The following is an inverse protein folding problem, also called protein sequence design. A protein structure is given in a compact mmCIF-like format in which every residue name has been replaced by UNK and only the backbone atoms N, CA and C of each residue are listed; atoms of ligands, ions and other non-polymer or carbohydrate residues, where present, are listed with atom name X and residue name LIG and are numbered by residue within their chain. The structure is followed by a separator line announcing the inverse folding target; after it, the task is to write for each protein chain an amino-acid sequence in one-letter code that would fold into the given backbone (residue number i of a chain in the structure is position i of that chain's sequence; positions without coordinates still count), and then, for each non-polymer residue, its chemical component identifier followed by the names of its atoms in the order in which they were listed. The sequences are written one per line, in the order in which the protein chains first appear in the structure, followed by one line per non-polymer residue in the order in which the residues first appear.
data_IF_608143250332
#
_entry.id   IF_608143250332
#
_cell.length_a   1.000
_cell.length_b   1.000
_cell.length_c   1.000
_cell.angle_alpha   90.00
_cell.angle_beta   90.00
_cell.angle_gamma   90.00
#
_symmetry.space_group_name_H-M   'P 1'
#
loop_
_entity.id
_entity.type
_entity.pdbx_description
1 polymer ?
#
# COMPACT_ATOMS: atom_id res chain seq x y z
N UNK A 1 7.47 -10.27 -20.67
CA UNK A 1 8.17 -10.59 -19.58
C UNK A 1 7.51 -10.34 -17.94
N UNK A 2 6.12 -10.76 -17.61
CA UNK A 2 5.79 -10.73 -16.13
C UNK A 2 7.11 -10.87 -15.07
N UNK A 3 7.21 -9.70 -14.39
CA UNK A 3 8.42 -9.54 -13.14
C UNK A 3 7.27 -9.31 -12.07
N UNK A 4 6.97 -10.53 -11.38
CA UNK A 4 6.55 -10.30 -10.07
C UNK A 4 7.10 -10.37 -8.33
N UNK A 5 7.12 -9.33 -7.79
CA UNK A 5 8.02 -9.02 -6.77
C UNK A 5 6.95 -9.63 -5.64
N UNK A 6 7.78 -9.94 -4.51
CA UNK A 6 6.82 -10.56 -3.52
C UNK A 6 7.28 -9.66 -2.11
N UNK A 7 6.11 -9.02 -1.12
CA UNK A 7 6.20 -8.24 -0.01
C UNK A 7 5.69 -9.18 0.87
N UNK A 8 6.70 -9.60 1.69
CA UNK A 8 5.53 -10.46 3.07
C UNK A 8 5.77 -9.12 4.62
N UNK A 9 4.26 -9.39 5.04
CA UNK A 9 4.40 -8.55 5.85
C UNK A 9 2.83 -9.33 6.86
N UNK A 10 2.88 -9.06 8.34
CA UNK A 10 2.03 -9.32 9.10
C UNK A 10 0.98 -8.20 9.95
N UNK A 11 0.07 -8.49 10.46
CA UNK A 11 -1.03 -7.53 11.16
C UNK A 11 -0.25 -6.60 11.92
N UNK A 12 1.17 -7.16 12.56
CA UNK A 12 1.69 -6.41 13.45
C UNK A 12 3.53 -5.82 13.01
N UNK A 13 3.74 -6.48 11.77
CA UNK A 13 5.11 -5.95 11.10
C UNK A 13 4.96 -5.51 9.79
N UNK A 14 5.48 -3.90 9.40
CA UNK A 14 5.32 -3.15 8.32
C UNK A 14 6.00 -4.99 7.20
N UNK A 15 5.16 -4.72 6.21
CA UNK A 15 5.28 -5.55 5.01
C UNK A 15 7.06 -5.32 4.14
N UNK A 16 7.38 -5.86 3.75
CA UNK A 16 8.93 -6.55 3.68
C UNK A 16 9.09 -6.65 1.87
N UNK A 17 9.62 -6.06 1.35
CA UNK A 17 9.65 -6.13 -0.54
C UNK A 17 11.16 -6.90 -0.37
N UNK A 18 11.49 -6.87 -1.75
CA UNK A 18 12.53 -7.52 -2.38
C UNK A 18 14.06 -6.10 -1.98
N UNK A 19 13.88 -5.33 -1.53
CA UNK A 19 14.86 -4.52 -1.18
C UNK A 19 15.67 -4.57 0.20
N UNK A 20 15.17 -5.58 1.08
CA UNK A 20 15.51 -6.06 1.93
C UNK A 20 16.24 -7.68 2.16
N UNK A 21 15.30 -8.39 1.06
CA UNK A 21 16.48 -9.38 0.60
C UNK A 21 17.53 -9.18 0.34
N UNK A 22 17.24 -7.95 -0.94
CA UNK A 22 19.15 -7.60 -1.50
C UNK A 22 19.89 -6.79 0.06
N UNK A 23 19.07 -6.57 0.62
CA UNK A 23 19.80 -5.68 2.17
C UNK A 23 20.57 -7.06 2.71
N UNK A 24 20.00 -7.94 2.76
CA UNK A 24 20.49 -9.46 3.64
C UNK A 24 21.99 -9.96 2.42
N UNK A 25 21.25 -10.13 1.29
CA UNK A 25 22.87 -10.68 0.52
C UNK A 25 23.96 -9.97 -0.05
N UNK A 26 23.07 -8.65 -0.25
CA UNK A 26 24.69 -7.33 0.13
C UNK A 26 25.35 -7.38 1.26
N UNK A 27 24.76 -7.76 2.76
CA UNK A 27 25.32 -8.16 3.73
C UNK A 27 26.81 -9.30 3.74
N UNK A 28 25.82 -10.69 2.87
CA UNK A 28 26.57 -11.71 3.33
C UNK A 28 27.52 -11.67 1.94
N UNK A 29 27.53 -10.61 0.83
CA UNK A 29 28.65 -10.48 0.18
C UNK A 29 29.69 -9.65 0.96
N UNK A 30 29.85 -8.98 1.43
CA UNK A 30 30.45 -8.24 1.69
C UNK A 30 30.68 -8.12 3.33
N UNK A 31 30.26 -9.15 3.86
CA UNK A 31 30.65 -9.47 5.84
C UNK A 31 30.33 -7.89 6.70
N UNK A 32 29.79 -7.26 5.86
CA UNK A 32 29.81 -6.05 6.51
C UNK A 32 28.21 -5.30 6.79
N UNK A 33 27.70 -4.69 7.64
CA UNK A 33 26.01 -4.36 7.61
C UNK A 33 26.36 -2.69 7.04
N UNK A 34 27.66 -2.14 7.20
CA UNK A 34 27.97 -0.62 6.46
C UNK A 34 27.84 -0.73 5.41
N UNK A 35 28.54 -1.94 4.49
CA UNK A 35 29.35 -2.08 3.36
C UNK A 35 27.99 -2.84 2.19
N UNK A 36 27.27 -3.31 3.14
CA UNK A 36 25.67 -3.87 2.61
C UNK A 36 24.66 -2.84 2.47
N UNK A 37 24.63 -1.51 3.45
CA UNK A 37 23.99 -0.67 3.60
C UNK A 37 24.19 0.02 2.15
N UNK A 38 25.64 0.32 2.09
CA UNK A 38 26.01 1.21 1.03
C UNK A 38 25.57 0.72 -0.21
N UNK A 39 26.07 -0.27 -0.82
CA UNK A 39 25.63 -1.54 -1.63
C UNK A 39 23.89 -1.37 -1.88
N UNK A 40 22.83 -1.29 -1.20
CA UNK A 40 21.32 -1.42 -0.99
C UNK A 40 21.06 -0.38 -1.03
N UNK A 41 22.47 1.06 -1.52
CA UNK A 41 21.69 2.42 -1.32
C UNK A 41 21.21 3.02 -0.24
N UNK A 42 21.08 2.75 1.08
CA UNK A 42 20.66 2.78 2.24
C UNK A 42 21.76 3.36 3.13
N UNK A 43 20.95 4.58 4.07
CA UNK A 43 21.79 4.84 5.39
C UNK A 43 22.21 3.48 6.24
N UNK A 44 23.01 3.90 6.79
CA UNK A 44 23.51 2.61 8.04
C UNK A 44 22.63 2.65 8.91
N UNK A 45 21.28 3.77 9.31
CA UNK A 45 20.41 3.32 10.11
C UNK A 45 19.27 2.64 9.58
N UNK A 46 19.38 3.23 8.19
CA UNK A 46 17.87 2.47 7.57
C UNK A 46 18.18 1.44 7.13
N UNK A 47 19.38 0.74 7.14
CA UNK A 47 19.75 -0.31 7.20
C UNK A 47 19.40 -1.33 8.30
N UNK A 48 20.22 -0.97 9.08
CA UNK A 48 19.63 -1.66 10.62
C UNK A 48 18.06 -1.44 11.08
N UNK A 49 17.34 -0.66 10.98
CA UNK A 49 16.01 -0.60 11.24
C UNK A 49 15.52 -1.64 9.94
N UNK A 50 15.60 -1.81 9.06
CA UNK A 50 15.02 -3.09 8.05
C UNK A 50 16.06 -4.58 8.59
N UNK A 51 16.80 -4.04 9.18
CA UNK A 51 17.21 -5.57 9.21
C UNK A 51 16.20 -6.02 10.85
N UNK A 52 16.13 -5.16 11.65
CA UNK A 52 15.34 -5.54 12.91
C UNK A 52 14.27 -5.58 12.78
N UNK A 53 13.64 -5.18 11.81
CA UNK A 53 12.01 -5.27 11.34
C UNK A 53 11.85 -6.74 10.39
N UNK A 54 13.02 -7.28 10.15
CA UNK A 54 13.08 -8.62 9.32
C UNK A 54 13.01 -9.74 10.54
N UNK A 55 13.81 -9.26 11.45
CA UNK A 55 14.38 -10.14 13.19
C UNK A 55 12.69 -9.99 13.26
N UNK A 56 11.91 -9.12 13.60
CA UNK A 56 10.64 -9.24 13.92
C UNK A 56 9.52 -9.79 13.40
N UNK A 57 9.58 -10.11 11.73
CA UNK A 57 8.60 -10.61 11.28
C UNK A 57 9.05 -12.29 11.17
N UNK A 58 10.19 -12.35 11.16
CA UNK A 58 10.14 -13.75 11.79
C UNK A 58 10.63 -14.52 12.73
N UNK A 59 10.45 -13.84 13.64
CA UNK A 59 10.70 -14.05 15.31
C UNK A 59 11.80 -14.67 15.32
N UNK A 60 13.18 -14.29 14.93
CA UNK A 60 14.48 -14.50 14.99
C UNK A 60 15.48 -14.26 14.31
N UNK A 61 16.93 -14.02 14.69
CA UNK A 61 17.86 -13.12 13.90
C UNK A 61 17.88 -13.71 12.38
N UNK A 62 18.28 -12.97 11.62
CA UNK A 62 18.69 -13.20 10.20
C UNK A 62 20.12 -12.82 10.02
N UNK A 63 20.59 -12.25 10.63
CA UNK A 63 22.01 -12.44 11.30
C UNK A 63 22.90 -12.44 12.40
N UNK A 64 24.23 -13.17 11.95
CA UNK A 64 25.40 -12.98 13.52
C UNK A 64 26.23 -11.99 12.91
N UNK A 65 26.24 -10.86 14.01
CA UNK A 65 27.04 -9.91 14.31
C UNK A 65 28.33 -9.98 14.98
N UNK A 66 29.50 -9.69 15.02
CA UNK A 66 31.07 -9.66 15.64
C UNK A 66 31.10 -8.06 16.28
N UNK A 67 31.22 -7.77 17.41
CA UNK A 67 31.40 -6.17 17.68
C UNK A 67 32.50 -6.43 17.29
N UNK A 68 32.55 -4.81 16.77
CA UNK A 68 34.06 -4.42 16.06
C UNK A 68 34.90 -3.58 16.82
N UNK A 69 36.23 -4.36 17.02
CA UNK A 69 37.18 -3.84 17.64
C UNK A 69 38.09 -3.73 16.86
N UNK A 70 39.42 -3.41 16.85
CA UNK A 70 40.54 -3.08 16.09
C UNK A 70 40.64 -3.63 14.66
N UNK A 71 40.46 -5.02 14.44
CA UNK A 71 40.01 -5.51 12.64
C UNK A 71 38.88 -5.67 12.43
N UNK A 72 37.93 -4.52 12.59
CA UNK A 72 36.78 -4.52 12.36
C UNK A 72 35.56 -5.61 12.62
N UNK A 73 34.32 -4.94 12.97
CA UNK A 73 33.14 -5.75 13.26
C UNK A 73 32.97 -6.51 11.62
N UNK A 74 32.28 -7.60 12.06
CA UNK A 74 31.55 -8.58 10.82
C UNK A 74 30.23 -8.94 10.79
N UNK A 75 29.68 -9.07 9.76
CA UNK A 75 28.09 -9.54 9.53
C UNK A 75 27.72 -10.84 8.97
N UNK A 76 27.37 -11.54 9.30
CA UNK A 76 27.17 -12.93 8.17
C UNK A 76 25.53 -13.54 8.64
N UNK A 77 25.04 -13.66 7.19
CA UNK A 77 23.32 -14.40 7.44
C UNK A 77 24.00 -15.89 8.49
N UNK A 78 22.67 -15.68 9.14
CA UNK A 78 22.41 -17.32 9.91
C UNK A 78 22.49 -18.39 8.96
N UNK A 79 21.88 -19.62 9.49
CA UNK A 79 21.75 -20.38 8.48
C UNK A 79 20.18 -20.47 8.11
N UNK A 80 19.41 -19.80 9.49
CA UNK A 80 17.77 -19.20 8.92
C UNK A 80 18.14 -17.78 7.89
N UNK A 81 18.97 -17.19 8.59
CA UNK A 81 18.57 -15.94 7.19
C UNK A 81 19.38 -16.66 5.62
N UNK A 82 19.94 -17.66 5.40
CA UNK A 82 20.17 -17.57 4.27
C UNK A 82 18.78 -19.06 3.58
N UNK A 83 18.42 -19.73 4.64
CA UNK A 83 17.22 -20.13 3.87
C UNK A 83 16.27 -19.45 3.84
N UNK A 84 16.46 -18.29 4.05
CA UNK A 84 14.76 -16.74 3.82
C UNK A 84 15.36 -16.70 2.82
N UNK A 85 16.40 -16.65 1.96
CA UNK A 85 16.64 -15.98 1.52
C UNK A 85 16.35 -16.50 0.01
N UNK A 86 16.27 -17.59 0.16
CA UNK A 86 16.80 -19.30 -0.56
C UNK A 86 14.96 -19.35 -1.21
N UNK A 87 14.64 -19.27 0.32
CA UNK A 87 12.77 -19.57 0.26
C UNK A 87 12.36 -18.15 -0.84
N UNK A 88 12.85 -17.22 -0.29
CA UNK A 88 12.36 -16.13 -0.93
C UNK A 88 12.13 -16.06 -2.57
N UNK A 89 13.77 -16.23 -2.95
CA UNK A 89 13.92 -16.26 -4.72
C UNK A 89 12.82 -17.65 -5.22
N UNK A 90 13.02 -18.74 -4.43
CA UNK A 90 12.13 -19.98 -5.13
C UNK A 90 10.41 -19.63 -5.55
N UNK A 91 10.17 -18.58 -4.35
CA UNK A 91 8.76 -18.34 -4.30
C UNK A 91 8.74 -17.27 -5.25
N UNK A 92 9.20 -16.13 -5.37
CA UNK A 92 9.39 -15.07 -6.53
C UNK A 92 9.25 -16.12 -8.21
N UNK A 93 9.95 -16.86 -7.85
CA UNK A 93 10.27 -17.73 -9.43
C UNK A 93 8.72 -18.57 -9.76
N UNK A 94 8.29 -19.45 -8.36
CA UNK A 94 6.95 -20.13 -8.66
C UNK A 94 5.92 -18.92 -9.10
N UNK A 95 5.80 -18.03 -8.54
CA UNK A 95 4.55 -16.97 -9.01
C UNK A 95 4.85 -16.43 -9.84
N UNK A 96 5.63 -15.95 -10.52
CA UNK A 96 6.18 -15.42 -11.88
C UNK A 96 5.66 -16.08 -13.08
N UNK A 97 6.03 -17.77 -12.73
CA UNK A 97 4.81 -18.72 -13.74
C UNK A 97 4.08 -18.91 -13.45
N UNK A 98 3.43 -18.52 -12.62
CA UNK A 98 1.74 -18.88 -12.43
C UNK A 98 1.01 -17.91 -12.76
N UNK A 99 1.61 -16.67 -12.47
CA UNK A 99 1.32 -15.48 -13.29
C UNK A 99 1.06 -15.84 -15.01
N UNK A 100 2.28 -16.08 -15.19
CA UNK A 100 2.41 -16.15 -16.56
C UNK A 100 1.61 -17.04 -17.69
N UNK A 101 1.05 -18.07 -16.83
CA UNK A 101 -0.11 -19.66 -16.86
C UNK A 101 -1.40 -18.87 -17.23
N UNK A 102 -1.66 -18.16 -16.64
CA UNK A 102 -2.77 -17.43 -15.72
C UNK A 102 -3.27 -16.21 -16.81
N UNK A 103 -2.22 -15.89 -17.56
CA UNK A 103 -1.98 -14.39 -18.40
C UNK A 103 -3.15 -15.10 -19.41
N UNK A 104 -2.96 -15.86 -20.22
CA UNK A 104 -3.63 -16.28 -20.98
C UNK A 104 -5.66 -16.66 -20.89
N UNK A 105 -5.82 -17.09 -20.12
CA UNK A 105 -7.16 -17.52 -19.60
C UNK A 105 -7.89 -16.26 -19.38
N UNK A 106 -7.32 -15.24 -18.56
CA UNK A 106 -7.86 -14.10 -18.31
C UNK A 106 -8.32 -12.75 -19.54
N UNK A 107 -7.17 -13.41 -20.88
CA UNK A 107 -6.98 -12.39 -21.58
C UNK A 107 -8.74 -11.92 -22.20
N UNK A 108 -8.96 -11.00 -22.67
CA UNK A 108 -10.08 -10.13 -23.09
C UNK A 108 -11.26 -9.61 -21.74
N UNK A 109 -11.02 -10.54 -20.85
CA UNK A 109 -11.68 -9.58 -19.42
C UNK A 109 -11.29 -8.14 -19.10
N UNK A 110 -10.38 -7.57 -19.21
CA UNK A 110 -9.81 -6.77 -18.21
C UNK A 110 -9.27 -6.90 -17.40
N UNK A 111 -9.02 -8.05 -16.62
CA UNK A 111 -8.63 -8.47 -15.31
C UNK A 111 -6.91 -8.86 -15.53
N UNK A 112 -6.10 -8.41 -15.21
CA UNK A 112 -4.32 -9.13 -15.10
C UNK A 112 -4.41 -9.95 -14.00
N UNK A 113 -3.80 -11.10 -13.73
CA UNK A 113 -3.09 -12.00 -12.87
C UNK A 113 -3.10 -11.55 -11.71
N UNK A 114 -2.48 -10.44 -11.49
CA UNK A 114 -1.90 -9.84 -10.13
C UNK A 114 -3.30 -9.43 -9.21
N UNK A 115 -4.47 -9.44 -10.41
CA UNK A 115 -5.66 -8.70 -9.62
C UNK A 115 -6.05 -10.01 -8.82
N UNK A 116 -6.29 -10.58 -9.29
CA UNK A 116 -6.67 -11.78 -8.38
C UNK A 116 -5.58 -12.25 -7.08
N UNK A 117 -4.24 -11.65 -7.04
CA UNK A 117 -3.42 -11.47 -5.68
C UNK A 117 -4.26 -10.44 -5.22
N UNK A 118 -3.58 -9.17 -5.35
CA UNK A 118 -4.66 -8.50 -4.97
C UNK A 118 -6.64 -8.74 -4.17
N UNK A 119 -7.30 -8.69 -5.24
CA UNK A 119 -8.49 -8.95 -5.17
C UNK A 119 -8.74 -9.99 -4.29
N UNK A 120 -7.70 -11.58 -3.84
CA UNK A 120 -8.28 -12.54 -2.75
C UNK A 120 -7.72 -13.13 -1.79
N UNK A 121 -6.30 -12.38 -1.85
CA UNK A 121 -5.03 -12.39 -0.80
C UNK A 121 -4.73 -11.28 0.09
N UNK A 122 -5.17 -10.46 -0.51
CA UNK A 122 -5.24 -9.10 0.31
C UNK A 122 -5.95 -8.56 1.28
N UNK A 123 -5.66 -8.87 2.25
CA UNK A 123 -7.11 -8.57 3.89
C UNK A 123 -6.36 -7.14 4.24
N UNK A 124 -7.14 -6.20 4.22
CA UNK A 124 -7.03 -5.26 5.03
C UNK A 124 -8.06 -4.72 5.49
N UNK A 125 -8.05 -3.98 6.66
CA UNK A 125 -9.45 -3.06 7.81
C UNK A 125 -9.84 -1.99 6.65
N UNK A 126 -9.13 -1.50 5.78
CA UNK A 126 -9.75 -0.97 5.34
C UNK A 126 -10.88 -0.94 4.23
N UNK A 127 -11.77 -0.52 4.39
CA UNK A 127 -13.33 -0.62 3.48
C UNK A 127 -13.18 -0.27 2.24
N UNK A 128 -11.94 0.80 2.04
CA UNK A 128 -12.27 1.06 0.37
C UNK A 128 -10.48 0.74 0.43
N UNK A 129 -10.86 0.24 -0.93
CA UNK A 129 -9.71 -0.55 -1.71
C UNK A 129 -9.94 -0.51 -3.39
N UNK A 130 -9.87 0.90 -3.62
CA UNK A 130 -9.94 1.13 -4.81
C UNK A 130 -8.69 1.80 -6.03
N UNK A 131 -8.94 0.23 -7.04
CA UNK A 131 -7.96 0.13 -8.23
C UNK A 131 -7.68 1.53 -9.25
N UNK A 132 -6.40 2.11 -9.63
CA UNK A 132 -6.57 3.13 -10.54
C UNK A 132 -5.63 3.40 -11.45
N UNK A 133 -5.33 4.19 -11.60
CA UNK A 133 -3.84 4.34 -12.32
C UNK A 133 -3.22 5.66 -11.85
N UNK A 134 -1.93 5.50 -11.74
CA UNK A 134 -1.22 6.85 -10.93
C UNK A 134 -0.90 7.75 -12.23
N UNK A 135 -1.39 9.12 -12.18
CA UNK A 135 -1.86 10.18 -13.68
C UNK A 135 -0.35 11.40 -12.86
N UNK A 136 0.02 11.45 -11.51
CA UNK A 136 0.99 12.56 -11.83
C UNK A 136 1.48 12.37 -9.93
N UNK A 137 2.67 12.67 -10.06
CA UNK A 137 3.51 13.04 -9.02
C UNK A 137 3.98 14.26 -8.69
N UNK A 138 3.62 14.89 -7.47
CA UNK A 138 4.74 16.25 -7.41
C UNK A 138 5.29 15.84 -5.91
N UNK A 139 6.71 15.74 -6.60
CA UNK A 139 7.42 16.33 -4.91
C UNK A 139 7.91 17.00 -4.23
N UNK A 140 8.19 17.35 -3.39
CA UNK A 140 8.94 18.73 -2.66
C UNK A 140 10.00 17.67 -1.58
N UNK A 141 10.89 18.13 -0.73
CA UNK A 141 11.83 17.38 -0.43
C UNK A 141 11.63 16.31 0.71
N UNK A 142 10.46 16.20 1.14
CA UNK A 142 9.89 14.78 1.99
C UNK A 142 9.12 14.17 1.30
N UNK A 143 8.17 14.83 0.74
CA UNK A 143 6.92 14.02 0.57
C UNK A 143 6.44 14.31 -0.77
N UNK A 144 5.81 13.58 -1.28
CA UNK A 144 5.04 13.48 -2.60
C UNK A 144 3.63 13.60 -2.40
N UNK A 145 2.86 14.59 -3.51
CA UNK A 145 1.78 14.60 -3.69
C UNK A 145 1.20 13.27 -4.79
N UNK A 146 0.57 12.43 -4.71
CA UNK A 146 0.30 11.59 -5.89
C UNK A 146 -1.40 11.29 -6.23
N UNK A 147 -1.55 11.38 -7.55
CA UNK A 147 -2.80 11.68 -7.94
C UNK A 147 -3.28 10.03 -8.52
N UNK A 148 -4.12 9.71 -8.21
CA UNK A 148 -4.34 8.28 -9.08
C UNK A 148 -5.94 7.97 -9.36
N UNK A 149 -6.38 8.55 -10.66
CA UNK A 149 -7.18 8.20 -11.48
C UNK A 149 -8.26 6.78 -11.14
N UNK A 150 -9.29 6.86 -10.78
CA UNK A 150 -10.04 5.70 -10.23
C UNK A 150 -10.97 5.33 -11.45
N UNK A 151 -11.74 6.31 -12.06
CA UNK A 151 -12.44 5.92 -13.19
C UNK A 151 -11.80 7.53 -13.86
N UNK A 152 -13.18 8.12 -14.83
CA UNK A 152 -12.86 9.06 -15.78
C UNK A 152 -13.17 9.94 -15.55
N UNK A 153 -13.77 10.42 -14.32
CA UNK A 153 -14.09 11.13 -13.42
C UNK A 153 -13.94 12.00 -12.01
N UNK A 154 -13.03 10.34 -11.71
CA UNK A 154 -12.56 10.69 -10.24
C UNK A 154 -11.37 10.73 -9.84
N UNK A 155 -10.01 11.04 -9.29
CA UNK A 155 -9.26 11.13 -9.05
C UNK A 155 -8.54 11.18 -7.85
N UNK A 156 -8.18 10.73 -6.98
CA UNK A 156 -7.79 10.60 -5.24
C UNK A 156 -6.45 11.09 -5.51
N UNK A 157 -5.83 11.68 -4.46
CA UNK A 157 -5.06 12.31 -3.84
C UNK A 157 -4.45 11.90 -2.73
N UNK A 158 -2.80 11.20 -2.74
CA UNK A 158 -2.45 10.43 -1.82
C UNK A 158 -1.13 11.39 -1.42
N UNK A 159 -0.72 11.30 -0.21
CA UNK A 159 0.03 12.19 0.76
C UNK A 159 1.04 11.32 1.00
N UNK A 160 2.22 10.71 0.57
CA UNK A 160 3.35 9.94 0.87
C UNK A 160 4.70 9.92 1.19
N UNK A 161 5.53 9.21 1.87
CA UNK A 161 6.87 9.82 1.53
C UNK A 161 7.68 10.07 0.49
N UNK A 162 8.70 10.45 0.35
CA UNK A 162 10.22 10.35 -1.28
C UNK A 162 10.16 8.86 -1.38
N UNK A 163 10.73 8.26 -0.02
CA UNK A 163 11.17 7.01 0.31
C UNK A 163 10.05 5.88 -0.02
N UNK A 164 8.60 5.97 0.07
CA UNK A 164 7.53 5.19 -0.08
C UNK A 164 7.69 5.18 -2.19
N UNK A 165 7.66 6.28 -2.48
CA UNK A 165 7.34 6.65 -3.97
C UNK A 165 8.53 5.40 -4.29
N UNK A 166 9.68 5.48 -3.70
CA UNK A 166 10.65 5.22 -4.38
C UNK A 166 10.75 3.32 -4.16
N UNK A 167 10.66 2.97 -3.11
CA UNK A 167 10.39 1.58 -2.16
C UNK A 167 8.89 1.18 -2.77
N UNK A 168 8.10 1.49 -3.31
CA UNK A 168 6.54 1.22 -4.05
C UNK A 168 7.18 1.45 -5.68
N UNK A 169 8.23 2.06 -6.28
CA UNK A 169 8.44 2.07 -7.31
C UNK A 169 7.38 3.08 -8.08
N UNK A 170 6.82 4.24 -7.39
CA UNK A 170 5.49 4.66 -8.13
C UNK A 170 5.96 5.88 -9.20
N UNK A 171 5.21 5.14 -10.56
CA UNK A 171 5.41 6.33 -11.66
C UNK A 171 3.72 6.58 -12.23
N UNK A 172 4.07 7.70 -12.94
CA UNK A 172 2.72 8.09 -14.12
C UNK A 172 2.45 6.99 -14.91
N UNK A 173 1.59 6.05 -14.99
CA UNK A 173 0.78 4.86 -15.97
C UNK A 173 0.99 3.63 -14.75
N UNK A 174 1.70 3.79 -13.89
CA UNK A 174 1.58 2.01 -13.46
C UNK A 174 0.08 2.56 -12.53
N UNK A 175 -0.85 1.05 -12.18
CA UNK A 175 -1.51 0.72 -12.03
C UNK A 175 -1.54 1.12 -10.00
N UNK A 176 -1.88 1.16 -9.42
CA UNK A 176 -2.45 0.88 -7.95
C UNK A 176 -3.06 1.18 -7.04
N UNK A 177 -3.58 0.80 -5.93
CA UNK A 177 -4.82 0.24 -5.10
C UNK A 177 -4.64 1.40 -4.20
N UNK A 178 -5.81 2.87 -3.72
CA UNK A 178 -5.79 3.34 -3.13
C UNK A 178 -6.66 3.10 -2.04
N UNK A 179 -6.07 2.96 -0.61
CA UNK A 179 -6.83 2.16 0.77
C UNK A 179 -7.02 3.24 1.25
N UNK A 180 -8.22 3.60 1.61
CA UNK A 180 -8.51 4.52 3.01
C UNK A 180 -9.73 3.69 3.90
N UNK A 181 -9.44 4.23 5.34
CA UNK A 181 -10.42 3.44 6.51
C UNK A 181 -11.94 4.22 6.42
N UNK A 182 -12.87 3.87 6.52
CA UNK A 182 -14.18 4.53 6.41
C UNK A 182 -14.53 5.41 7.30
N UNK A 183 -13.74 5.31 8.37
CA UNK A 183 -14.00 6.39 9.39
C UNK A 183 -13.37 7.62 9.18
N UNK A 184 -12.04 7.60 8.13
CA UNK A 184 -11.48 8.87 7.76
C UNK A 184 -12.23 9.57 6.90
N UNK A 185 -13.30 9.27 6.55
CA UNK A 185 -14.42 9.42 5.15
C UNK A 185 -15.40 10.47 5.90
N UNK A 186 -15.48 11.98 5.66
CA UNK A 186 -16.79 12.77 6.46
C UNK A 186 -17.49 13.24 5.23
N UNK A 187 -18.88 12.66 4.76
CA UNK A 187 -20.19 12.81 4.36
C UNK A 187 -20.55 14.35 4.22
N UNK A 188 -20.53 15.26 3.04
CA UNK A 188 -21.01 16.26 2.87
C UNK A 188 -22.70 15.97 2.04
N UNK A 189 -23.74 16.25 2.60
CA UNK A 189 -24.88 16.31 1.86
C UNK A 189 -24.77 17.26 1.01
N UNK A 190 -25.77 17.04 0.00
CA UNK A 190 -26.19 17.83 -1.18
C UNK A 190 -25.39 17.97 -2.15
N UNK A 191 -25.60 18.13 -3.70
CA UNK A 191 -25.37 18.66 -4.84
C UNK A 191 -24.10 19.50 -5.01
N UNK A 192 -23.75 20.84 -4.49
CA UNK A 192 -23.36 21.30 -4.75
C UNK A 192 -21.53 21.20 -4.16
N UNK A 193 -20.66 20.92 -5.20
CA UNK A 193 -19.07 21.00 -3.97
C UNK A 193 -18.96 22.04 -3.22
N UNK A 194 -18.68 21.50 -1.64
CA UNK A 194 -18.07 21.99 -0.64
C UNK A 194 -16.65 23.29 -0.85
N UNK A 195 -17.44 24.40 -0.59
CA UNK A 195 -15.95 25.24 -0.18
C UNK A 195 -14.86 24.58 0.81
N UNK A 196 -14.09 23.81 0.76
CA UNK A 196 -13.38 23.35 1.92
C UNK A 196 -12.01 23.01 1.31
N UNK A 197 -10.59 23.57 2.22
CA UNK A 197 -9.60 22.82 1.73
C UNK A 197 -8.63 21.40 1.77
N UNK A 198 -10.06 20.26 1.89
CA UNK A 198 -9.71 19.12 1.63
C UNK A 198 -9.36 18.78 0.07
N UNK A 199 -8.28 18.44 -0.05
CA UNK A 199 -8.01 17.84 -1.63
C UNK A 199 -8.65 16.80 -2.16
N UNK A 200 -8.64 15.84 -1.38
CA UNK A 200 -9.94 14.87 -2.08
C UNK A 200 -12.07 15.71 -1.78
N UNK A 201 -12.07 15.48 -3.05
CA UNK A 201 -13.58 15.77 -2.88
C UNK A 201 -14.04 15.06 -3.83
N UNK A 202 -14.74 13.82 -3.46
CA UNK A 202 -15.65 12.59 -4.22
C UNK A 202 -16.92 12.53 -4.22
N UNK A 203 -17.34 13.63 -5.46
CA UNK A 203 -18.90 13.40 -5.80
C UNK A 203 -19.64 12.16 -5.61
N UNK A 204 -20.48 11.43 -5.18
CA UNK A 204 -21.22 10.55 -5.50
C UNK A 204 -23.32 10.46 -5.09
N UNK A 205 -23.48 9.26 -4.95
CA UNK A 205 -25.13 9.09 -4.56
C UNK A 205 -25.07 8.40 -3.62
N UNK A 206 -25.42 8.31 -2.36
CA UNK A 206 -25.81 7.11 -1.47
C UNK A 206 -26.94 6.41 -2.13
N UNK A 207 -25.60 5.24 -1.85
CA UNK A 207 -26.31 3.67 -1.92
C UNK A 207 -27.37 3.42 -0.98
N UNK A 208 -26.65 2.92 -0.06
CA UNK A 208 -27.18 2.47 1.60
C UNK A 208 -26.38 3.58 2.51
N UNK A 209 -27.27 3.82 3.90
CA UNK A 209 -27.12 4.10 5.04
C UNK A 209 -27.48 3.75 6.04
N UNK A 210 -26.77 2.45 6.92
CA UNK A 210 -26.97 1.32 7.78
C UNK A 210 -26.41 2.16 9.17
N UNK A 211 -27.43 2.41 9.88
CA UNK A 211 -27.70 2.68 11.23
C UNK A 211 -27.59 1.74 12.30
N UNK A 212 -26.47 2.09 13.52
CA UNK A 212 -26.61 1.58 14.24
C UNK A 212 -26.56 2.36 15.77
N UNK A 213 -26.50 2.34 16.86
CA UNK A 213 -26.64 2.43 17.87
C UNK A 213 -25.96 3.98 18.27
N UNK A 214 -24.55 4.12 17.46
CA UNK A 214 -23.55 4.67 17.83
C UNK A 214 -22.95 5.28 16.44
N UNK A 215 -22.86 4.38 15.40
CA UNK A 215 -22.23 4.41 13.97
C UNK A 215 -23.52 4.42 12.69
N UNK A 216 -22.90 4.78 12.15
CA UNK A 216 -23.79 4.48 10.71
C UNK A 216 -22.75 4.33 9.44
N UNK A 217 -23.11 3.87 8.91
CA UNK A 217 -22.10 3.40 7.84
C UNK A 217 -22.86 3.69 6.60
N UNK A 218 -22.31 4.61 5.63
CA UNK A 218 -22.44 5.00 4.48
C UNK A 218 -22.17 4.46 3.22
N UNK A 219 -22.38 4.27 2.29
CA UNK A 219 -22.01 3.75 0.98
C UNK A 219 -22.39 4.67 -0.24
N UNK A 220 -21.67 5.18 -0.57
CA UNK A 220 -21.85 6.23 -1.98
C UNK A 220 -21.36 5.50 -3.29
N UNK A 221 -22.13 5.95 -4.13
CA UNK A 221 -21.67 5.07 -5.48
C UNK A 221 -20.65 6.43 -5.91
N UNK A 222 -19.43 6.72 -6.55
CA UNK A 222 -19.02 7.24 -7.27
C UNK A 222 -18.49 7.35 -8.77
N UNK A 223 -19.33 6.23 -8.99
CA UNK A 223 -19.25 5.75 -10.61
C UNK A 223 -18.67 4.89 -11.38
N UNK A 224 -18.03 4.61 -12.29
CA UNK A 224 -17.53 3.27 -12.61
C UNK A 224 -17.40 2.01 -12.48
N UNK A 225 -18.93 2.19 -11.82
CA UNK A 225 -19.18 0.59 -10.94
C UNK A 225 -18.37 0.11 -9.62
N UNK A 226 -18.27 2.03 -9.17
CA UNK A 226 -16.84 1.84 -7.60
C UNK A 226 -17.77 2.53 -6.49
N UNK A 227 -17.82 2.34 -5.36
CA UNK A 227 -18.40 2.20 -4.02
C UNK A 227 -17.20 3.49 -3.21
N UNK A 228 -17.48 4.03 -2.69
CA UNK A 228 -16.84 4.73 -1.33
C UNK A 228 -17.77 4.73 -0.20
N UNK A 229 -17.29 3.99 1.31
CA UNK A 229 -17.90 3.26 2.15
C UNK A 229 -17.19 4.46 3.35
N UNK A 230 -18.35 5.40 3.98
CA UNK A 230 -17.57 6.00 5.06
C UNK A 230 -18.38 5.35 6.35
N UNK A 231 -17.99 5.84 7.99
CA UNK A 231 -18.43 5.57 8.93
C UNK A 231 -18.37 6.99 9.42
N UNK A 232 -19.36 7.07 10.38
CA UNK A 232 -19.69 8.65 11.11
C UNK A 232 -21.18 7.84 12.21
N UNK A 233 -20.80 9.10 13.03
CA UNK A 233 -21.62 8.44 14.05
C UNK A 233 -23.29 8.54 13.22
N UNK A 234 -24.02 7.81 14.27
CA UNK A 234 -25.72 8.02 14.03
C UNK A 234 -26.35 8.91 14.18
N UNK A 235 -25.63 9.79 14.90
CA UNK A 235 -26.51 11.35 15.50
C UNK A 235 -26.24 12.01 13.87
N UNK A 236 -24.57 12.20 13.98
CA UNK A 236 -24.40 12.80 12.26
C UNK A 236 -25.27 12.16 10.89
N UNK A 237 -25.74 10.68 10.79
CA UNK A 237 -26.44 10.73 9.91
C UNK A 237 -28.00 10.96 9.74
N UNK A 238 -28.31 11.12 11.30
CA UNK A 238 -29.88 11.88 11.30
C UNK A 238 -29.31 13.27 11.14
N UNK A 239 -28.73 13.98 11.53
CA UNK A 239 -28.66 15.47 11.99
C UNK A 239 -28.52 16.14 10.03
N UNK A 240 -27.73 15.14 9.18
CA UNK A 240 -27.52 15.61 7.71
C UNK A 240 -28.94 14.92 6.72
N UNK A 241 -29.64 13.89 7.65
CA UNK A 241 -30.44 13.72 6.76
C UNK A 241 -30.19 12.59 5.64
N UNK A 242 -28.87 11.84 6.03
CA UNK A 242 -28.31 10.97 5.17
C UNK A 242 -28.95 10.06 4.80
N UNK A 243 -29.96 9.65 3.59
CA UNK A 243 -31.14 8.95 2.82
C UNK A 243 -30.17 8.32 1.42
N UNK A 244 -30.76 7.13 1.06
CA UNK A 244 -30.42 6.53 -0.55
C UNK A 244 -31.21 7.42 -1.39
N UNK A 245 -29.88 7.40 -2.45
CA UNK A 245 -30.49 8.14 -3.87
C UNK A 245 -30.23 9.41 -3.57
N UNK A 246 -30.24 10.44 -2.59
CA UNK A 246 -29.84 11.83 -2.33
C UNK A 246 -27.94 11.85 -3.10
N UNK A 247 -27.53 13.09 -3.14
CA UNK A 247 -26.36 13.16 -3.76
C UNK A 247 -25.46 14.01 -2.63
N UNK A 248 -24.47 13.06 -2.13
CA UNK A 248 -23.34 13.34 -1.37
C UNK A 248 -21.85 13.71 -1.96
N UNK A 249 -21.20 14.43 -1.15
CA UNK A 249 -19.14 14.42 -0.98
C UNK A 249 -18.50 13.61 0.06
N UNK A 250 -17.86 12.78 -0.27
CA UNK A 250 -16.89 11.93 0.27
C UNK A 250 -16.03 12.82 0.40
N UNK A 251 -15.28 13.40 2.00
CA UNK A 251 -14.49 14.38 1.85
C UNK A 251 -13.39 13.16 2.54
N UNK A 252 -11.61 13.55 2.28
CA UNK A 252 -10.90 13.03 3.23
C UNK A 252 -9.58 13.78 3.10
N UNK A 253 -8.57 13.54 3.91
CA UNK A 253 -7.21 13.83 4.08
C UNK A 253 -6.46 13.14 3.01
N UNK A 254 -5.54 13.90 2.14
CA UNK A 254 -4.63 12.87 1.24
C UNK A 254 -3.81 11.93 2.26
N UNK A 255 -3.15 12.94 3.63
CA UNK A 255 -2.63 11.99 3.98
C UNK A 255 -3.58 10.87 4.83
N UNK A 256 -4.41 10.56 4.80
CA UNK A 256 -5.25 9.34 5.11
C UNK A 256 -5.49 8.50 4.21
N UNK A 257 -4.98 8.78 3.28
CA UNK A 257 -4.87 7.26 1.76
C UNK A 257 -3.74 6.64 1.79
N UNK A 258 -3.54 5.47 1.58
CA UNK A 258 -2.23 4.73 1.91
C UNK A 258 -2.34 4.08 -0.28
N UNK A 259 -1.07 4.35 -0.36
CA UNK A 259 -1.17 3.76 -1.90
C UNK A 259 -0.48 2.20 -1.60
N UNK A 260 -1.02 1.35 -2.23
CA UNK A 260 -0.68 -0.19 -2.47
C UNK A 260 -0.22 -0.14 -3.82
N UNK A 261 0.91 -1.31 -3.97
CA UNK A 261 1.16 -1.83 -5.68
C UNK A 261 0.93 -3.02 -5.40
N UNK A 262 0.54 -3.75 -6.86
CA UNK A 262 0.93 -5.14 -6.69
C UNK A 262 2.52 -5.51 -7.54
#
# INVERSE_FOLDING_TARGET
MIEASITLGSEEVPAIGRERIRLLEAVARSGSITAGAKAAGLSYKAAWDALDAMANLFGQPLLETRAGGRAGGGARLTPTGLRVVEAFHRLEAELSQLLARLEPELAGTGIRPLHLVSGFLMKTSARNALRGTITGIVSDTLMAEIAVAINEDTTIHALVTNESVRELGLVPGREAIVLIKAPFVIIAPGGDRPAISVRNCVPGTVLRCETSPVNAEIVLDIGGGKTLAATITARSAKDLDITPGRPAYALFDAAHVIIATD
#
